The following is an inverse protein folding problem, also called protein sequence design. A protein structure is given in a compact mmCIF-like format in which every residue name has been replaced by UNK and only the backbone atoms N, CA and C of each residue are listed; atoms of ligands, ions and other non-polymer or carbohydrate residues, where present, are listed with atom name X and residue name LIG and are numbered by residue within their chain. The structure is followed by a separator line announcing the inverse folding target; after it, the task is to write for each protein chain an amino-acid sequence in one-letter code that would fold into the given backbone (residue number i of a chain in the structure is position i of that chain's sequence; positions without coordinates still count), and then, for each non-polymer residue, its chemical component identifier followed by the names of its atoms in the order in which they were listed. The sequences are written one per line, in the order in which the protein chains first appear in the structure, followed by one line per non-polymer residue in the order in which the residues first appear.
data_IF_421839821164
#
_entry.id   IF_421839821164
#
_cell.length_a   1.000
_cell.length_b   1.000
_cell.length_c   1.000
_cell.angle_alpha   90.00
_cell.angle_beta   90.00
_cell.angle_gamma   90.00
#
_symmetry.space_group_name_H-M   'P 1'
#
loop_
_entity.id
_entity.type
_entity.pdbx_description
1 polymer ?
#
# COMPACT_ATOMS: atom_id res chain seq x y z
N UNK A 1 4.34 -15.02 27.18
CA UNK A 1 5.72 -15.10 27.28
C UNK A 1 5.83 -13.78 26.74
N UNK A 2 6.07 -12.80 27.67
CA UNK A 2 6.75 -11.64 26.80
C UNK A 2 7.69 -11.58 26.16
N UNK A 3 8.16 -10.26 24.90
CA UNK A 3 9.09 -9.93 24.03
C UNK A 3 10.34 -10.31 25.58
N UNK A 4 11.80 -10.12 25.01
CA UNK A 4 13.10 -10.04 25.79
C UNK A 4 13.23 -8.76 25.67
N UNK A 5 13.71 -8.27 26.94
CA UNK A 5 13.80 -6.79 27.49
C UNK A 5 14.60 -6.35 26.23
N UNK A 6 15.64 -6.76 26.04
CA UNK A 6 16.63 -6.49 24.76
C UNK A 6 15.38 -5.85 23.74
N UNK A 7 14.82 -6.66 23.57
CA UNK A 7 14.14 -6.27 22.04
C UNK A 7 13.58 -5.46 22.32
N UNK A 8 12.61 -5.46 23.33
CA UNK A 8 11.74 -4.06 23.62
C UNK A 8 12.24 -2.88 23.94
N UNK A 9 13.63 -2.74 24.22
CA UNK A 9 14.54 -1.50 23.85
C UNK A 9 14.91 -1.19 22.88
N UNK A 10 15.47 -1.96 22.06
CA UNK A 10 15.26 -2.04 21.14
C UNK A 10 14.30 -1.52 19.88
N UNK A 11 13.23 -1.83 20.23
CA UNK A 11 12.01 -1.23 19.51
C UNK A 11 11.43 0.36 20.36
N UNK A 12 11.89 0.43 21.60
CA UNK A 12 12.05 1.83 22.10
C UNK A 12 13.33 2.87 21.42
N UNK A 13 14.10 2.60 20.84
CA UNK A 13 14.91 3.11 20.37
C UNK A 13 14.02 3.84 19.21
N UNK A 14 13.86 3.04 18.11
CA UNK A 14 13.52 3.26 16.62
C UNK A 14 12.07 4.28 17.16
N UNK A 15 11.50 3.88 17.90
CA UNK A 15 10.25 4.77 18.45
C UNK A 15 10.66 6.06 18.48
N UNK A 16 11.78 6.28 19.18
CA UNK A 16 12.68 7.68 19.18
C UNK A 16 13.12 8.50 17.75
N UNK A 17 13.84 7.33 17.20
CA UNK A 17 14.25 7.52 15.96
C UNK A 17 13.06 8.24 14.90
N UNK A 18 11.95 7.32 14.61
CA UNK A 18 10.80 7.94 14.18
C UNK A 18 10.50 8.96 14.66
N UNK A 19 10.10 9.10 15.84
CA UNK A 19 9.47 10.74 16.40
C UNK A 19 10.47 11.72 16.20
N UNK A 20 11.74 11.76 16.06
CA UNK A 20 12.67 12.83 15.86
C UNK A 20 12.22 13.45 14.16
N UNK A 21 12.58 11.78 13.07
CA UNK A 21 12.26 12.38 11.97
C UNK A 21 10.92 13.31 11.87
N UNK A 22 9.65 12.60 12.85
CA UNK A 22 8.83 13.37 12.77
C UNK A 22 8.28 14.76 13.22
N UNK A 23 9.50 15.29 13.76
CA UNK A 23 9.59 16.92 14.34
C UNK A 23 9.11 16.83 15.93
N UNK A 24 9.21 15.46 16.54
CA UNK A 24 9.15 15.94 18.18
C UNK A 24 10.56 15.98 18.86
N UNK A 25 10.47 16.88 19.88
CA UNK A 25 11.79 17.23 20.50
C UNK A 25 11.89 16.14 21.37
N UNK A 26 13.07 14.84 20.77
CA UNK A 26 13.84 13.84 21.83
C UNK A 26 14.96 13.95 22.25
N UNK A 27 15.70 15.10 22.64
CA UNK A 27 16.49 15.58 23.10
C UNK A 27 16.92 14.83 24.61
N UNK A 28 17.49 14.41 24.72
CA UNK A 28 17.24 13.73 26.25
C UNK A 28 17.28 12.44 25.98
N UNK A 29 16.07 11.84 25.30
CA UNK A 29 15.52 10.56 25.45
C UNK A 29 16.53 9.42 25.72
N UNK A 30 17.06 9.41 24.64
CA UNK A 30 18.28 8.63 24.33
C UNK A 30 18.94 7.65 25.83
N UNK A 31 19.00 8.75 26.04
CA UNK A 31 20.09 8.91 27.07
C UNK A 31 19.70 7.99 28.41
N UNK A 32 18.06 8.45 28.89
CA UNK A 32 17.18 8.42 29.57
C UNK A 32 16.55 7.03 29.55
N UNK A 33 16.55 6.40 28.44
CA UNK A 33 16.25 4.91 27.87
C UNK A 33 17.69 4.03 28.20
N UNK A 34 18.50 4.53 28.13
CA UNK A 34 19.93 3.67 28.29
C UNK A 34 20.08 3.76 30.04
N UNK A 35 19.29 4.57 30.51
CA UNK A 35 19.63 4.84 31.87
C UNK A 35 18.63 4.03 32.75
N UNK A 36 17.78 3.49 32.04
CA UNK A 36 16.39 2.24 32.60
C UNK A 36 17.25 1.12 33.27
N UNK A 37 16.33 0.84 34.73
CA UNK A 37 16.53 -0.66 35.11
C UNK A 37 15.95 -1.59 33.70
N UNK A 38 16.68 -2.67 33.69
CA UNK A 38 16.29 -3.80 32.65
C UNK A 38 14.86 -4.32 33.65
N UNK A 39 13.39 -3.68 32.77
CA UNK A 39 12.34 -4.35 33.42
C UNK A 39 11.56 -3.55 32.28
N UNK A 40 10.18 -4.45 32.54
CA UNK A 40 8.75 -4.68 31.81
C UNK A 40 8.34 -3.12 32.16
N UNK A 41 8.55 -3.07 33.40
CA UNK A 41 7.42 -1.59 34.07
C UNK A 41 8.11 -0.22 33.64
N UNK A 42 9.62 -0.59 33.82
CA UNK A 42 10.34 0.67 33.64
C UNK A 42 10.14 1.27 32.00
N UNK A 43 9.80 0.51 31.16
CA UNK A 43 9.99 0.28 29.38
C UNK A 43 8.49 1.09 29.22
N UNK A 44 7.23 -0.12 29.83
CA UNK A 44 6.50 0.80 29.32
C UNK A 44 6.16 1.86 29.94
N UNK A 45 6.09 2.29 31.29
CA UNK A 45 6.49 3.69 31.32
C UNK A 45 7.02 4.44 30.81
N UNK A 46 7.98 4.20 30.35
CA UNK A 46 8.81 5.06 29.30
C UNK A 46 8.24 5.10 28.26
N UNK A 47 7.57 4.06 27.09
CA UNK A 47 6.48 4.15 25.70
C UNK A 47 5.48 4.85 25.82
N UNK A 48 4.78 5.35 27.19
CA UNK A 48 4.10 6.28 27.49
C UNK A 48 4.66 7.54 27.49
N UNK A 49 5.51 7.62 27.94
CA UNK A 49 5.97 9.18 27.92
C UNK A 49 6.74 9.15 26.24
N UNK A 50 6.92 8.50 25.50
CA UNK A 50 6.99 8.76 23.95
C UNK A 50 5.94 9.09 23.49
N UNK A 51 4.52 8.90 23.82
CA UNK A 51 3.17 8.59 22.98
C UNK A 51 3.33 10.43 23.08
N UNK A 52 3.30 11.52 24.10
CA UNK A 52 3.43 12.43 24.56
C UNK A 52 4.38 13.15 24.52
N UNK A 53 5.48 13.49 23.50
CA UNK A 53 6.61 14.45 23.54
C UNK A 53 5.83 15.28 22.79
N UNK A 54 6.19 16.84 22.86
CA UNK A 54 6.02 17.70 22.65
C UNK A 54 7.08 17.87 20.79
N UNK A 55 5.97 18.27 20.28
CA UNK A 55 6.62 19.13 18.76
C UNK A 55 8.17 20.06 19.30
N UNK A 56 8.92 20.12 18.05
CA UNK A 56 10.03 21.26 18.41
C UNK A 56 9.55 22.49 17.86
N UNK A 57 9.28 23.53 18.56
CA UNK A 57 9.02 25.04 18.49
C UNK A 57 9.45 25.61 17.04
N UNK A 58 10.25 24.72 15.94
CA UNK A 58 10.63 25.04 14.87
C UNK A 58 10.14 24.22 13.59
N UNK A 59 9.20 23.54 14.19
CA UNK A 59 8.95 22.19 13.55
C UNK A 59 8.00 23.51 12.51
N UNK A 60 7.97 23.13 10.99
CA UNK A 60 7.25 23.71 9.59
C UNK A 60 5.85 22.96 9.61
N UNK A 61 5.71 21.96 9.71
CA UNK A 61 4.43 21.35 9.17
C UNK A 61 3.85 21.08 9.76
N UNK A 62 2.42 20.85 9.50
CA UNK A 62 0.98 20.06 10.81
C UNK A 62 0.30 19.09 10.04
N UNK A 63 0.42 17.82 10.62
CA UNK A 63 0.58 16.60 10.34
C UNK A 63 -0.76 16.30 10.84
N UNK A 64 -1.91 16.17 11.02
CA UNK A 64 -2.97 15.69 11.62
C UNK A 64 -3.43 13.89 11.19
N UNK A 65 -3.77 13.23 12.31
CA UNK A 65 -4.28 11.83 12.00
C UNK A 65 -5.75 11.83 11.80
N UNK A 66 -6.10 12.67 12.24
CA UNK A 66 -7.59 12.79 12.37
C UNK A 66 -8.18 13.23 10.94
N UNK A 67 -9.72 12.75 10.49
CA UNK A 67 -10.07 13.17 9.09
C UNK A 67 -10.75 14.18 8.98
N UNK A 68 -11.30 15.23 10.11
CA UNK A 68 -11.97 16.15 10.10
C UNK A 68 -10.66 17.35 9.86
N UNK A 69 -9.69 16.98 11.01
CA UNK A 69 -8.44 17.90 10.98
C UNK A 69 -7.84 17.87 9.54
N UNK A 70 -7.49 16.69 8.84
CA UNK A 70 -6.89 16.23 7.05
C UNK A 70 -7.70 16.87 6.68
N UNK A 71 -8.82 16.94 6.75
CA UNK A 71 -10.01 17.91 5.63
C UNK A 71 -10.06 19.43 5.72
N UNK A 72 -9.57 19.93 7.06
CA UNK A 72 -9.50 21.39 6.96
C UNK A 72 -8.40 21.74 6.62
N UNK A 73 -6.97 21.29 6.50
CA UNK A 73 -5.66 21.32 6.10
C UNK A 73 -5.50 21.57 4.66
N UNK A 74 -6.55 20.02 4.01
CA UNK A 74 -6.76 19.76 2.78
C UNK A 74 -7.20 20.76 1.97
N UNK A 75 -7.01 20.80 0.57
CA UNK A 75 -7.61 21.89 -0.54
C UNK A 75 -9.30 22.08 -0.37
N UNK A 76 -9.45 23.37 0.15
CA UNK A 76 -11.00 23.74 0.22
C UNK A 76 -11.48 23.65 -1.20
N UNK A 77 -11.44 23.53 -1.98
CA UNK A 77 -11.78 23.32 -3.48
C UNK A 77 -11.83 21.69 -3.93
N UNK A 78 -11.43 21.01 -3.39
CA UNK A 78 -11.31 19.37 -3.29
C UNK A 78 -12.66 19.17 -4.03
N UNK A 79 -12.78 18.15 -4.68
CA UNK A 79 -14.34 17.87 -5.41
C UNK A 79 -14.40 16.63 -4.26
N UNK A 80 -15.78 16.91 -3.97
CA UNK A 80 -16.57 15.91 -2.42
C UNK A 80 -17.40 14.90 -3.24
N UNK A 81 -17.76 14.95 -4.43
CA UNK A 81 -18.53 14.47 -4.84
C UNK A 81 -18.17 13.89 -6.39
N UNK A 82 -19.11 12.97 -7.46
CA UNK A 82 -18.57 12.40 -8.12
C UNK A 82 -17.91 13.53 -9.48
N UNK A 83 -16.84 13.36 -9.54
CA UNK A 83 -16.12 13.84 -10.62
C UNK A 83 -16.16 13.07 -12.00
N UNK A 84 -16.92 13.52 -13.37
CA UNK A 84 -16.46 13.48 -14.62
C UNK A 84 -17.92 12.31 -14.63
N UNK A 85 -18.45 11.69 -15.96
CA UNK A 85 -19.09 10.91 -16.16
C UNK A 85 -19.28 9.44 -16.04
N UNK A 86 -19.76 9.10 -15.12
CA UNK A 86 -19.64 7.64 -14.57
C UNK A 86 -20.07 6.26 -15.66
N UNK A 87 -19.73 5.48 -16.37
CA UNK A 87 -19.98 4.17 -16.97
C UNK A 87 -19.53 3.38 -16.12
N UNK A 88 -20.58 2.78 -14.99
CA UNK A 88 -20.34 1.32 -14.32
C UNK A 88 -19.35 -0.10 -14.58
N UNK A 89 -20.38 -0.42 -15.81
CA UNK A 89 -20.03 -1.05 -16.55
C UNK A 89 -18.50 -1.23 -16.95
N UNK A 90 -18.69 -0.07 -17.83
CA UNK A 90 -16.60 0.13 -17.83
C UNK A 90 -15.95 0.27 -16.95
N UNK A 91 -16.56 0.42 -15.56
CA UNK A 91 -15.40 0.88 -14.48
C UNK A 91 -15.30 -0.69 -13.76
N UNK A 92 -16.36 -1.73 -13.81
CA UNK A 92 -15.88 -2.69 -13.51
C UNK A 92 -14.80 -3.61 -14.38
N UNK A 93 -15.02 -3.77 -15.58
CA UNK A 93 -13.45 -3.78 -16.61
C UNK A 93 -12.56 -3.24 -16.29
N UNK A 94 -12.58 -1.51 -16.21
CA UNK A 94 -11.06 -1.44 -15.67
C UNK A 94 -10.57 -1.75 -14.26
N UNK A 95 -11.54 -2.01 -13.21
CA UNK A 95 -11.03 -2.72 -12.23
C UNK A 95 -10.49 -4.11 -11.91
N UNK A 96 -11.17 -4.59 -12.79
CA UNK A 96 -10.81 -5.85 -13.24
C UNK A 96 -9.57 -5.97 -14.06
N UNK A 97 -9.46 -4.86 -15.07
CA UNK A 97 -7.26 -4.96 -15.51
C UNK A 97 -6.64 -4.51 -14.52
N UNK A 98 -7.37 -3.09 -13.60
CA UNK A 98 -6.62 -2.93 -12.46
C UNK A 98 -5.92 -4.17 -11.58
N UNK A 99 -6.81 -5.00 -11.27
CA UNK A 99 -6.00 -6.07 -10.05
C UNK A 99 -5.32 -6.82 -10.88
N UNK A 100 -5.56 -7.48 -12.41
CA UNK A 100 -4.48 -8.12 -12.80
C UNK A 100 -3.31 -7.77 -13.21
N UNK A 101 -3.49 -6.28 -13.31
CA UNK A 101 -2.44 -5.49 -13.61
C UNK A 101 -1.04 -5.64 -12.08
N UNK A 102 -2.01 -4.95 -11.06
CA UNK A 102 -1.30 -5.09 -9.85
C UNK A 102 -0.59 -6.42 -9.83
N UNK A 103 -1.34 -7.75 -9.61
CA UNK A 103 -0.75 -9.00 -9.56
C UNK A 103 0.11 -8.90 -10.51
N UNK A 104 0.36 -8.84 -11.91
CA UNK A 104 1.42 -8.81 -12.59
C UNK A 104 2.49 -7.03 -12.04
N UNK A 105 2.43 -6.15 -11.33
CA UNK A 105 3.21 -5.30 -11.00
C UNK A 105 4.15 -6.13 -9.89
N UNK A 106 3.73 -6.65 -8.92
CA UNK A 106 3.82 -7.18 -7.67
C UNK A 106 5.00 -8.63 -8.37
N UNK A 107 4.98 -9.09 -8.83
CA UNK A 107 5.55 -10.75 -9.50
C UNK A 107 6.55 -10.02 -10.19
N UNK A 108 6.68 -9.13 -11.27
CA UNK A 108 7.46 -8.80 -11.79
C UNK A 108 8.78 -8.07 -10.57
N UNK A 109 8.21 -7.23 -9.86
CA UNK A 109 9.21 -6.81 -8.90
C UNK A 109 9.69 -7.53 -7.77
N UNK A 110 8.85 -8.11 -7.45
CA UNK A 110 9.50 -9.36 -6.11
C UNK A 110 10.64 -9.98 -6.29
N UNK A 111 11.45 -10.23 -7.46
CA UNK A 111 12.17 -11.27 -7.48
C UNK A 111 13.63 -9.96 -6.79
N UNK A 112 13.59 -8.91 -7.01
CA UNK A 112 14.41 -8.01 -6.61
C UNK A 112 13.80 -6.73 -5.46
N UNK A 113 12.70 -6.69 -5.25
CA UNK A 113 12.00 -6.30 -4.20
C UNK A 113 12.98 -4.98 -3.11
N UNK A 114 13.87 -5.49 -2.69
CA UNK A 114 14.39 -4.55 -1.70
C UNK A 114 15.91 -3.23 -2.40
N UNK A 115 15.11 -2.07 -2.08
CA UNK A 115 16.31 -1.58 -2.41
C UNK A 115 17.49 -1.83 -3.70
N UNK A 116 17.28 -2.07 -5.45
CA UNK A 116 17.38 -1.87 -6.32
C UNK A 116 17.44 -0.30 -6.31
N UNK A 117 18.92 0.22 -7.08
CA UNK A 117 18.63 0.88 -7.73
C UNK A 117 18.62 0.89 -9.53
N UNK A 118 18.54 1.81 -10.08
CA UNK A 118 18.05 2.35 -11.35
C UNK A 118 19.51 1.65 -12.65
N UNK A 119 20.53 2.49 -11.98
CA UNK A 119 21.68 2.52 -12.36
C UNK A 119 22.69 0.92 -11.78
N UNK A 120 22.16 0.00 -10.99
CA UNK A 120 22.14 -1.34 -10.68
C UNK A 120 21.35 -2.92 -11.93
N UNK A 121 19.90 -1.58 -12.07
CA UNK A 121 19.14 -2.23 -12.52
C UNK A 121 19.60 -2.56 -14.36
N UNK A 122 20.09 -1.14 -14.48
CA UNK A 122 20.59 -0.33 -15.86
C UNK A 122 21.50 -1.73 -16.55
N UNK A 123 22.84 -1.25 -15.82
CA UNK A 123 23.94 -2.02 -15.91
C UNK A 123 23.53 -3.63 -15.51
N UNK A 124 22.65 -4.47 -15.36
CA UNK A 124 22.66 -5.79 -15.30
C UNK A 124 22.41 -6.27 -16.57
N UNK A 125 20.71 -5.39 -16.60
CA UNK A 125 20.01 -5.51 -18.00
C UNK A 125 20.66 -5.19 -19.41
N UNK A 126 21.59 -4.11 -19.05
CA UNK A 126 22.48 -4.38 -20.28
C UNK A 126 23.52 -5.23 -20.41
N UNK A 127 23.85 -5.46 -19.53
CA UNK A 127 24.73 -6.99 -19.66
C UNK A 127 24.37 -8.11 -20.89
N UNK A 128 22.77 -8.11 -20.47
CA UNK A 128 22.08 -9.69 -20.78
C UNK A 128 21.64 -9.04 -21.98
N UNK A 129 21.74 -8.22 -22.59
CA UNK A 129 21.15 -7.63 -23.51
C UNK A 129 19.41 -7.55 -23.22
N UNK A 130 18.77 -6.93 -22.33
CA UNK A 130 17.05 -6.81 -22.13
C UNK A 130 17.17 -5.65 -21.39
N UNK A 131 17.91 -4.94 -21.79
CA UNK A 131 17.43 -3.11 -21.70
C UNK A 131 17.38 -2.81 -23.00
N UNK A 132 16.12 -1.48 -22.49
CA UNK A 132 14.83 -1.37 -20.97
C UNK A 132 14.21 -2.76 -20.88
N UNK A 133 14.01 -3.15 -19.38
CA UNK A 133 13.30 -4.50 -19.07
C UNK A 133 11.64 -4.13 -19.86
N UNK A 134 11.20 -5.72 -20.63
CA UNK A 134 10.06 -5.50 -21.12
C UNK A 134 9.40 -6.91 -20.56
N UNK A 135 9.52 -7.62 -19.59
CA UNK A 135 9.68 -8.98 -19.49
C UNK A 135 9.69 -9.31 -18.32
N UNK A 136 9.21 -10.40 -17.34
CA UNK A 136 9.32 -10.73 -16.29
C UNK A 136 11.11 -10.74 -15.82
N UNK A 137 11.62 -10.75 -14.73
CA UNK A 137 12.90 -10.83 -14.31
C UNK A 137 13.44 -12.33 -14.87
N UNK A 138 14.64 -12.47 -15.34
CA UNK A 138 14.95 -13.67 -15.72
C UNK A 138 16.13 -14.07 -14.87
N UNK A 139 16.24 -15.34 -14.65
CA UNK A 139 18.02 -15.93 -13.80
C UNK A 139 19.29 -15.23 -14.36
N UNK A 140 19.32 -15.00 -15.60
CA UNK A 140 20.35 -14.54 -16.18
C UNK A 140 20.73 -12.64 -15.74
N UNK A 141 19.37 -11.95 -15.58
CA UNK A 141 19.19 -10.61 -14.69
C UNK A 141 19.71 -10.58 -13.52
N UNK A 142 19.31 -11.87 -13.23
CA UNK A 142 19.68 -11.97 -11.52
C UNK A 142 20.74 -11.81 -11.07
N UNK A 143 21.38 -13.43 -12.10
CA UNK A 143 23.11 -13.24 -11.83
C UNK A 143 23.71 -11.93 -11.91
N UNK A 144 23.51 -11.89 -13.24
CA UNK A 144 24.04 -10.00 -13.33
C UNK A 144 24.30 -9.38 -12.21
N UNK A 145 22.98 -9.24 -11.57
CA UNK A 145 22.74 -8.31 -10.69
C UNK A 145 23.36 -8.96 -9.42
N UNK A 146 23.59 -10.35 -9.04
CA UNK A 146 24.11 -10.41 -7.80
C UNK A 146 23.25 -10.13 -6.39
N UNK A 147 21.31 -10.21 -7.19
CA UNK A 147 21.00 -10.61 -5.44
C UNK A 147 19.78 -10.90 -6.34
N UNK A 148 18.86 -11.71 -5.18
CA UNK A 148 17.47 -12.57 -5.82
C UNK A 148 17.15 -12.02 -4.57
N UNK A 149 15.74 -11.69 -4.42
CA UNK A 149 14.53 -12.11 -3.33
C UNK A 149 14.83 -13.77 -3.00
N UNK A 150 14.55 -14.22 -2.00
CA UNK A 150 13.63 -15.26 -1.51
C UNK A 150 13.23 -16.57 -2.40
N UNK A 151 11.74 -15.64 -2.90
CA UNK A 151 10.84 -16.40 -3.48
C UNK A 151 11.68 -16.95 -5.36
N UNK A 152 12.58 -15.90 -5.87
CA UNK A 152 12.98 -16.47 -6.81
C UNK A 152 12.86 -17.64 -7.62
N UNK A 153 12.82 -18.74 -6.88
CA UNK A 153 12.71 -20.09 -7.59
C UNK A 153 11.18 -20.62 -8.05
N UNK A 154 10.48 -19.35 -7.89
CA UNK A 154 9.03 -19.14 -8.19
C UNK A 154 8.70 -17.82 -8.87
N UNK A 155 9.25 -16.95 -8.72
CA UNK A 155 8.71 -16.02 -9.08
C UNK A 155 9.55 -15.36 -10.24
N UNK A 156 10.46 -16.02 -11.01
CA UNK A 156 11.69 -15.63 -12.30
C UNK A 156 11.24 -16.47 -13.33
N UNK A 157 10.98 -15.38 -14.21
CA UNK A 157 10.66 -16.11 -16.20
C UNK A 157 11.16 -17.26 -16.43
N UNK A 158 10.08 -17.97 -16.84
CA UNK A 158 10.03 -19.53 -17.20
C UNK A 158 10.05 -20.52 -15.91
N UNK A 159 9.70 -19.62 -14.64
CA UNK A 159 9.63 -20.70 -12.96
C UNK A 159 8.16 -20.44 -13.06
N UNK A 160 7.54 -19.15 -13.26
CA UNK A 160 6.26 -18.73 -12.73
C UNK A 160 5.64 -19.56 -13.21
N UNK A 161 4.15 -20.51 -12.20
CA UNK A 161 3.46 -21.15 -12.70
C UNK A 161 2.14 -20.58 -12.14
N UNK A 162 1.82 -19.67 -11.73
CA UNK A 162 0.87 -19.18 -10.79
C UNK A 162 1.34 -18.07 -10.36
N UNK A 163 0.61 -17.15 -9.48
CA UNK A 163 0.65 -15.85 -8.61
C UNK A 163 1.00 -16.11 -6.94
N UNK A 164 2.48 -16.12 -7.12
CA UNK A 164 2.95 -16.58 -5.38
C UNK A 164 2.43 -15.94 -4.63
N UNK A 165 2.27 -16.12 -2.87
CA UNK A 165 1.96 -15.70 -2.41
C UNK A 165 2.40 -14.17 -2.18
N UNK A 166 1.89 -12.93 -1.71
CA UNK A 166 2.41 -11.70 -1.82
C UNK A 166 1.73 -11.15 -0.74
N UNK A 167 2.25 -10.10 0.34
CA UNK A 167 1.30 -9.62 1.13
C UNK A 167 0.35 -7.99 0.54
N UNK A 168 0.74 -7.27 -0.70
CA UNK A 168 0.02 -6.34 -1.51
C UNK A 168 -1.16 -7.06 -1.93
N UNK A 169 -0.89 -8.18 -2.39
CA UNK A 169 -1.99 -8.79 -2.99
C UNK A 169 -2.88 -9.08 -1.89
N UNK A 170 -2.00 -9.78 -1.35
CA UNK A 170 -3.00 -10.47 0.53
C UNK A 170 -4.05 -9.19 0.96
N UNK A 171 -2.89 -7.73 0.95
CA UNK A 171 -3.85 -6.70 1.68
C UNK A 171 -5.03 -6.43 0.85
N UNK A 172 -4.83 -6.36 -0.49
CA UNK A 172 -6.08 -5.86 -1.57
C UNK A 172 -6.84 -6.85 -1.39
N UNK A 173 -6.79 -8.11 -1.81
CA UNK A 173 -7.89 -8.94 -1.35
C UNK A 173 -8.86 -8.99 -0.12
N UNK A 174 -7.94 -7.97 0.96
CA UNK A 174 -8.14 -7.90 2.63
C UNK A 174 -9.51 -7.06 2.18
N UNK A 175 -8.69 -5.59 1.52
CA UNK A 175 -10.14 -4.44 1.24
C UNK A 175 -11.13 -4.86 0.59
N UNK A 176 -10.76 -5.87 -0.47
CA UNK A 176 -11.86 -6.06 -0.91
C UNK A 176 -13.43 -7.15 0.19
N UNK A 177 -12.24 -7.65 1.01
CA UNK A 177 -13.53 -8.60 1.67
C UNK A 177 -14.22 -7.77 2.68
N UNK A 178 -13.48 -6.82 3.20
CA UNK A 178 -13.66 -5.64 4.17
C UNK A 178 -15.42 -4.96 3.76
N UNK A 179 -15.27 -4.55 2.14
CA UNK A 179 -16.01 -4.23 1.59
C UNK A 179 -17.14 -4.81 1.03
N UNK A 180 -17.04 -5.91 0.65
CA UNK A 180 -17.88 -7.45 0.08
C UNK A 180 -18.95 -7.36 1.65
N UNK A 181 -18.12 -7.32 2.92
CA UNK A 181 -18.61 -7.88 3.75
C UNK A 181 -19.43 -6.61 4.77
N UNK A 182 -18.61 -5.47 4.81
CA UNK A 182 -19.28 -4.17 5.86
C UNK A 182 -19.97 -3.06 4.83
N UNK A 183 -19.09 -2.92 3.58
CA UNK A 183 -19.84 -1.96 2.70
C UNK A 183 -18.22 -0.88 3.12
N UNK A 184 -19.35 0.54 2.78
CA UNK A 184 -18.38 1.56 2.82
C UNK A 184 -18.56 1.97 4.38
N UNK A 185 -19.46 1.77 5.54
CA UNK A 185 -19.49 1.64 6.81
C UNK A 185 -18.72 0.83 7.70
N UNK A 186 -17.75 0.20 7.24
CA UNK A 186 -16.83 -0.51 8.02
C UNK A 186 -16.16 0.14 9.32
N UNK A 187 -16.10 -0.37 10.33
CA UNK A 187 -14.93 0.21 11.24
C UNK A 187 -13.59 -0.61 11.49
N UNK A 188 -12.82 0.05 12.77
CA UNK A 188 -11.51 -0.34 12.64
C UNK A 188 -11.75 -2.02 13.29
N UNK A 189 -12.86 -2.12 14.36
CA UNK A 189 -13.31 -3.61 14.75
C UNK A 189 -13.64 -4.76 13.88
N UNK A 190 -14.26 -4.34 13.00
CA UNK A 190 -14.51 -4.91 11.33
C UNK A 190 -13.37 -5.72 11.11
N UNK A 191 -12.26 -4.53 11.02
CA UNK A 191 -10.58 -4.74 10.19
C UNK A 191 -9.87 -5.62 11.21
N UNK A 192 -10.27 -5.55 12.73
CA UNK A 192 -9.60 -6.64 13.38
C UNK A 192 -9.90 -7.94 13.56
N UNK A 193 -11.23 -7.71 13.42
CA UNK A 193 -11.77 -9.39 13.17
C UNK A 193 -11.44 -9.85 11.68
N UNK A 194 -11.40 -9.10 11.03
CA UNK A 194 -11.38 -9.98 9.67
C UNK A 194 -9.72 -10.66 9.57
N UNK A 195 -8.76 -9.38 9.91
CA UNK A 195 -7.41 -9.92 10.05
C UNK A 195 -7.34 -10.72 10.92
N UNK A 196 -7.73 -11.18 12.20
CA UNK A 196 -7.27 -12.35 12.90
C UNK A 196 -7.92 -13.93 12.58
N UNK A 197 -8.99 -13.63 11.69
CA UNK A 197 -9.35 -14.30 10.56
C UNK A 197 -8.63 -14.94 9.50
N UNK A 198 -8.25 -13.79 9.02
CA UNK A 198 -7.34 -14.46 7.85
C UNK A 198 -6.12 -13.99 7.16
N UNK A 199 -5.34 -13.11 8.51
CA UNK A 199 -3.75 -13.44 8.46
C UNK A 199 -3.43 -13.76 9.17
N UNK A 200 -2.52 -14.84 8.64
CA UNK A 200 -1.39 -15.10 9.35
C UNK A 200 -0.68 -13.88 10.55
N UNK A 201 0.47 -14.52 10.88
CA UNK A 201 1.32 -13.16 11.67
C UNK A 201 2.55 -13.55 11.09
N UNK A 202 2.88 -14.38 10.57
CA UNK A 202 4.12 -14.30 9.38
C UNK A 202 4.38 -13.87 7.98
N UNK A 203 2.72 -13.37 7.56
CA UNK A 203 2.11 -12.71 6.62
C UNK A 203 2.07 -10.97 6.96
N UNK A 204 2.46 -10.46 7.91
CA UNK A 204 2.58 -9.04 8.02
C UNK A 204 3.68 -8.45 8.41
N UNK A 205 3.74 -7.55 8.09
CA UNK A 205 5.49 -6.82 8.49
C UNK A 205 5.01 -5.40 9.55
N UNK A 206 6.51 -4.56 10.07
CA UNK A 206 5.92 -3.36 10.74
C UNK A 206 5.05 -3.08 11.42
N UNK A 207 4.28 -2.05 11.38
CA UNK A 207 2.83 -1.64 12.34
C UNK A 207 2.36 -2.63 12.33
N UNK A 208 1.48 -3.25 10.82
CA UNK A 208 0.47 -4.44 10.87
C UNK A 208 1.00 -5.51 11.53
N UNK A 209 1.95 -6.24 11.80
CA UNK A 209 2.17 -7.06 12.81
C UNK A 209 2.25 -6.53 14.26
N UNK A 210 2.77 -5.21 14.65
CA UNK A 210 2.36 -5.22 15.84
C UNK A 210 0.82 -4.86 16.18
N UNK A 211 0.22 -4.86 15.17
CA UNK A 211 -1.51 -4.34 15.73
C UNK A 211 -1.83 -6.16 15.38
N UNK A 212 -1.80 -6.71 14.72
CA UNK A 212 -1.97 -7.88 14.89
C UNK A 212 -1.98 -8.44 16.02
N UNK A 213 -0.78 -8.67 16.75
CA UNK A 213 -0.36 -9.19 17.84
C UNK A 213 -1.22 -8.19 18.84
N UNK A 214 -1.45 -7.49 18.61
CA UNK A 214 -2.06 -6.20 19.72
C UNK A 214 -3.95 -7.05 19.81
N UNK A 215 -4.39 -6.89 18.79
CA UNK A 215 -5.59 -7.15 18.20
C UNK A 215 -6.07 -8.63 18.49
N UNK A 216 -4.60 -9.67 18.80
CA UNK A 216 -4.84 -11.09 19.72
C UNK A 216 -4.71 -10.79 20.94
N UNK A 217 -4.35 -10.01 21.37
CA UNK A 217 -4.26 -9.70 23.15
C UNK A 217 -5.25 -9.64 23.59
N UNK A 218 -6.45 -7.93 22.85
CA UNK A 218 -7.63 -7.16 23.07
C UNK A 218 -8.48 -8.12 23.04
N UNK A 219 -8.43 -9.45 21.51
CA UNK A 219 -9.36 -10.48 21.41
C UNK A 219 -9.51 -11.58 23.11
N UNK A 220 -8.57 -11.81 23.66
CA UNK A 220 -8.41 -12.48 24.85
C UNK A 220 -9.11 -11.49 26.08
N UNK A 221 -8.81 -10.33 25.93
CA UNK A 221 -9.33 -9.67 27.27
C UNK A 221 -10.69 -8.90 27.17
N UNK A 222 -11.51 -9.07 25.65
CA UNK A 222 -12.80 -8.29 25.40
C UNK A 222 -13.57 -8.77 24.34
N UNK A 223 -13.22 -10.28 24.51
CA UNK A 223 -14.48 -11.41 23.63
C UNK A 223 -15.72 -11.10 23.80
N UNK A 224 -16.22 -11.06 25.25
CA UNK A 224 -17.45 -10.74 25.71
C UNK A 224 -17.94 -9.34 26.35
N UNK A 225 -17.03 -8.72 25.92
CA UNK A 225 -17.71 -7.00 26.86
C UNK A 225 -17.20 -6.05 26.04
N UNK A 226 -18.16 -4.93 26.43
CA UNK A 226 -18.31 -3.76 25.44
C UNK A 226 -16.49 -2.90 24.81
N UNK A 227 -16.73 -3.45 23.54
CA UNK A 227 -15.43 -3.08 22.78
C UNK A 227 -15.09 -1.91 23.29
N UNK A 228 -14.04 -1.61 23.59
CA UNK A 228 -13.59 0.33 24.20
C UNK A 228 -13.04 0.87 22.23
N UNK A 229 -14.08 1.58 21.50
CA UNK A 229 -14.00 1.92 20.59
C UNK A 229 -13.12 2.94 20.64
N UNK A 230 -12.74 4.14 21.73
CA UNK A 230 -11.93 4.59 21.90
C UNK A 230 -10.60 4.36 21.93
N UNK A 231 -9.90 3.36 22.52
CA UNK A 231 -8.87 2.27 22.89
C UNK A 231 -8.00 2.23 21.02
N UNK A 232 -9.00 1.22 20.29
CA UNK A 232 -8.46 1.12 19.38
C UNK A 232 -8.05 2.21 18.32
N UNK A 233 -8.36 2.68 18.34
CA UNK A 233 -7.90 4.58 18.48
C UNK A 233 -6.29 4.85 18.27
N UNK A 234 -5.83 4.76 19.55
CA UNK A 234 -4.69 5.13 20.31
C UNK A 234 -3.69 4.10 19.97
N UNK A 235 -3.85 2.69 19.44
CA UNK A 235 -3.09 1.97 19.16
C UNK A 235 -1.81 1.80 18.31
N UNK A 236 -1.80 2.07 17.32
CA UNK A 236 -0.33 2.83 16.80
C UNK A 236 0.61 4.10 17.19
N UNK A 237 0.08 4.79 18.58
CA UNK A 237 0.51 5.40 18.69
C UNK A 237 1.55 4.99 20.07
N UNK A 238 1.42 3.80 20.40
CA UNK A 238 1.93 3.07 21.56
C UNK A 238 2.38 1.71 21.35
N UNK A 239 3.70 1.73 21.23
CA UNK A 239 5.05 0.32 21.09
C UNK A 239 4.81 -0.25 19.82
N UNK A 240 4.43 0.74 18.97
CA UNK A 240 4.63 0.40 16.94
C UNK A 240 5.37 1.16 16.33
N UNK A 241 6.83 1.25 15.64
CA UNK A 241 7.52 1.42 15.13
C UNK A 241 7.07 1.66 13.27
N UNK A 242 7.21 2.79 12.51
CA UNK A 242 7.46 2.41 11.16
C UNK A 242 5.89 3.00 10.79
N UNK A 243 5.09 3.28 11.38
CA UNK A 243 3.71 4.47 11.45
C UNK A 243 3.90 4.91 9.72
N UNK A 244 4.86 5.29 9.32
CA UNK A 244 4.80 5.92 8.46
C UNK A 244 5.54 5.72 6.77
N UNK A 245 5.51 4.34 6.92
CA UNK A 245 6.09 3.48 5.89
C UNK A 245 5.12 2.94 4.70
N UNK A 246 5.33 2.48 3.88
CA UNK A 246 3.91 1.65 2.91
C UNK A 246 3.02 0.94 3.25
N UNK A 247 3.37 -0.06 4.30
CA UNK A 247 2.34 -0.93 4.88
C UNK A 247 1.00 -0.98 4.70
N UNK A 248 0.33 0.94 4.88
CA UNK A 248 -1.06 1.02 4.93
C UNK A 248 -1.31 1.37 3.21
N UNK A 249 -0.15 2.29 2.45
CA UNK A 249 -0.31 2.38 1.03
C UNK A 249 -0.65 0.88 -0.01
N UNK A 250 -0.03 0.09 0.25
CA UNK A 250 -0.44 -1.22 -0.14
C UNK A 250 -1.39 -2.00 -0.36
N UNK A 251 -2.59 -1.21 0.74
CA UNK A 251 -4.04 -1.69 1.23
C UNK A 251 -4.97 -0.88 0.19
N UNK A 252 -4.39 0.55 -0.20
CA UNK A 252 -5.20 1.23 -0.92
C UNK A 252 -5.97 1.26 -2.10
N UNK A 253 -5.55 0.07 -3.17
CA UNK A 253 -6.17 -0.24 -4.45
C UNK A 253 -7.58 -0.80 -4.34
N UNK A 254 -8.17 -1.40 -3.34
CA UNK A 254 -8.95 -2.15 -3.17
C UNK A 254 -9.94 -0.48 -2.91
N UNK A 255 -9.95 0.35 -2.21
CA UNK A 255 -11.08 1.81 -1.42
C UNK A 255 -11.08 2.59 -3.22
N UNK A 256 -10.02 2.38 -4.33
CA UNK A 256 -9.94 3.05 -5.04
C UNK A 256 -10.80 2.79 -6.07
N UNK A 257 -10.76 1.37 -6.52
CA UNK A 257 -11.43 0.56 -7.29
C UNK A 257 -13.13 0.51 -6.68
N UNK A 258 -13.24 0.82 -5.88
CA UNK A 258 -14.80 0.79 -5.12
C UNK A 258 -15.26 1.81 -5.66
N UNK A 259 -14.66 2.84 -5.64
CA UNK A 259 -15.08 4.72 -6.11
C UNK A 259 -14.83 5.32 -7.07
N UNK A 260 -14.99 4.59 -8.16
CA UNK A 260 -14.80 5.30 -9.79
C UNK A 260 -15.60 6.90 -9.48
N UNK A 261 -14.62 7.46 -10.21
CA UNK A 261 -14.99 8.67 -10.28
C UNK A 261 -15.04 9.63 -8.86
N UNK A 262 -14.86 9.09 -7.58
CA UNK A 262 -15.48 9.69 -5.85
C UNK A 262 -14.35 9.66 -5.33
N UNK A 263 -12.95 10.10 -5.62
CA UNK A 263 -11.77 10.82 -4.84
C UNK A 263 -12.04 10.65 -3.28
N UNK A 264 -12.94 11.67 -2.87
CA UNK A 264 -13.19 11.89 -1.64
C UNK A 264 -13.83 10.38 -1.03
N UNK A 265 -14.66 9.48 -1.31
CA UNK A 265 -14.74 8.77 -0.22
C UNK A 265 -13.73 7.42 -1.04
N UNK A 266 -12.88 7.25 -1.47
CA UNK A 266 -11.49 6.45 -1.72
C UNK A 266 -10.76 6.84 -0.59
N UNK A 267 -10.71 8.15 -0.49
CA UNK A 267 -9.44 8.86 0.52
C UNK A 267 -10.39 8.43 1.42
N UNK A 268 -11.69 9.09 2.00
CA UNK A 268 -11.98 8.11 3.27
C UNK A 268 -11.75 6.91 3.27
N UNK A 269 -12.49 6.26 2.82
CA UNK A 269 -11.95 4.57 2.90
C UNK A 269 -11.07 4.48 3.70
N UNK A 270 -9.51 4.87 2.77
CA UNK A 270 -8.54 4.29 2.70
C UNK A 270 -7.97 5.42 3.96
N UNK A 271 -8.54 5.79 4.51
CA UNK A 271 -7.76 6.96 5.80
C UNK A 271 -7.97 6.05 7.07
N UNK A 272 -9.70 5.41 6.73
CA UNK A 272 -10.19 4.64 8.11
C UNK A 272 -9.57 3.44 8.40
N UNK A 273 -9.23 3.00 7.07
CA UNK A 273 -8.25 1.31 7.08
C UNK A 273 -6.46 1.52 7.58
N UNK A 274 -6.04 2.72 6.70
CA UNK A 274 -4.65 3.31 7.13
C UNK A 274 -4.82 3.56 8.93
N UNK A 275 -5.39 4.14 9.42
CA UNK A 275 -5.52 4.89 10.69
C UNK A 275 -5.55 3.68 11.73
N UNK A 276 -5.95 2.38 10.73
CA UNK A 276 -5.85 1.10 12.15
C UNK A 276 -4.68 0.82 12.72
N UNK A 277 -3.43 1.02 11.65
CA UNK A 277 -2.09 0.59 11.64
C UNK A 277 -0.76 1.99 11.60
N UNK A 278 -1.43 2.86 10.92
CA UNK A 278 -0.52 3.77 10.61
C UNK A 278 -0.89 5.58 10.99
N UNK A 279 0.17 6.03 10.80
CA UNK A 279 0.15 8.04 11.05
C UNK A 279 0.72 8.59 9.61
N UNK A 280 -0.20 9.70 10.15
CA UNK A 280 0.35 10.98 9.07
C UNK A 280 0.86 10.43 7.53
N UNK A 281 2.23 10.41 7.35
CA UNK A 281 2.00 10.06 6.01
C UNK A 281 2.10 8.65 5.43
N UNK A 282 1.94 7.97 6.24
CA UNK A 282 1.29 6.08 6.28
C UNK A 282 -0.18 6.20 5.71
N UNK A 283 -0.58 7.09 6.22
CA UNK A 283 -1.99 7.61 6.19
C UNK A 283 -2.49 8.68 4.36
N UNK A 284 -1.98 9.76 4.44
CA UNK A 284 -1.57 10.67 3.54
C UNK A 284 -1.46 9.69 2.00
N UNK A 285 -0.32 8.72 1.89
CA UNK A 285 0.02 8.13 1.05
C UNK A 285 -1.09 7.15 0.77
N UNK A 286 -1.56 6.40 1.56
CA UNK A 286 -2.80 5.43 1.00
C UNK A 286 -4.29 6.38 0.70
N UNK A 287 -4.47 7.31 1.50
CA UNK A 287 -5.36 8.48 0.96
C UNK A 287 -5.51 8.95 -0.34
N UNK A 288 -4.11 9.00 -1.03
CA UNK A 288 -3.78 9.91 -1.95
C UNK A 288 -4.04 8.61 -2.87
N UNK A 289 -2.90 7.58 -2.83
CA UNK A 289 -3.32 6.15 -4.04
C UNK A 289 -4.54 6.26 -4.10
N UNK A 290 -5.90 6.06 -3.51
CA UNK A 290 -6.91 5.37 -3.70
C UNK A 290 -7.85 6.72 -4.04
N UNK A 291 -6.91 8.06 -3.85
CA UNK A 291 -7.94 8.88 -4.59
C UNK A 291 -7.06 9.00 -6.15
N UNK A 292 -6.38 8.82 -6.92
CA UNK A 292 -5.82 8.67 -7.68
C UNK A 292 -6.02 7.33 -8.45
N UNK A 293 -6.46 6.44 -7.97
CA UNK A 293 -7.11 5.40 -8.53
C UNK A 293 -8.43 5.79 -9.13
N UNK A 294 -9.15 6.46 -7.67
CA UNK A 294 -10.73 6.63 -8.23
C UNK A 294 -10.67 7.48 -9.37
N UNK A 295 -9.74 8.73 -9.22
CA UNK A 295 -10.09 9.36 -10.41
C UNK A 295 -9.53 8.70 -11.48
N UNK A 296 -8.37 8.16 -12.11
CA UNK A 296 -8.25 7.50 -13.16
C UNK A 296 -8.98 6.94 -14.01
N UNK A 297 -10.44 6.12 -13.43
CA UNK A 297 -11.84 5.96 -14.05
C UNK A 297 -12.02 7.26 -15.05
N UNK A 298 -12.23 8.10 -14.68
CA UNK A 298 -13.07 9.02 -15.44
C UNK A 298 -11.68 10.14 -15.89
N UNK A 299 -10.67 10.50 -15.51
CA UNK A 299 -10.03 11.57 -15.95
C UNK A 299 -9.08 10.72 -17.01
N UNK A 300 -8.32 11.92 -18.06
CA UNK A 300 -7.76 11.29 -18.92
C UNK A 300 -6.33 11.69 -19.12
N UNK A 301 -5.96 12.65 -18.29
CA UNK A 301 -4.93 13.21 -18.49
C UNK A 301 -4.21 12.91 -17.02
N UNK A 302 -3.03 11.98 -16.90
CA UNK A 302 -2.26 11.64 -16.04
C UNK A 302 -1.97 12.79 -14.59
N UNK A 303 -1.29 14.09 -15.24
CA UNK A 303 -0.83 14.93 -14.58
C UNK A 303 -2.44 15.47 -13.75
N UNK A 304 -3.49 15.40 -14.22
CA UNK A 304 -4.85 16.15 -13.57
C UNK A 304 -5.46 15.14 -12.54
N UNK A 305 -5.19 13.96 -12.72
CA UNK A 305 -5.20 12.49 -11.89
C UNK A 305 -4.42 13.01 -10.67
N UNK A 306 -3.37 13.02 -10.30
CA UNK A 306 -2.47 13.10 -9.48
C UNK A 306 -3.11 14.84 -8.63
N UNK A 307 -2.98 15.61 -9.44
CA UNK A 307 -3.34 17.26 -9.09
C UNK A 307 -4.76 16.75 -8.25
N UNK A 308 -5.07 15.48 -8.56
CA UNK A 308 -7.11 15.62 -8.09
C UNK A 308 -6.63 14.81 -6.27
N UNK A 309 -5.74 13.74 -6.95
CA UNK A 309 -5.35 13.47 -5.45
C UNK A 309 -5.08 13.97 -4.19
N UNK A 310 -4.18 14.74 -4.90
CA UNK A 310 -3.35 15.84 -3.64
C UNK A 310 -4.18 16.73 -3.44
N UNK A 311 -5.54 17.34 -3.76
CA UNK A 311 -6.02 17.90 -3.38
C UNK A 311 -7.06 17.63 -1.53
N UNK A 312 -6.86 15.63 -1.48
CA UNK A 312 -7.10 15.26 -0.68
C UNK A 312 -6.46 15.14 0.90
N UNK A 313 -5.21 16.16 0.74
CA UNK A 313 -3.65 15.86 1.49
C UNK A 313 -3.68 17.35 2.30
N UNK A 314 -3.12 17.02 3.55
CA UNK A 314 -3.17 18.20 4.21
C UNK A 314 -2.17 18.81 3.31
N UNK A 315 -2.34 20.44 2.91
CA UNK A 315 -1.31 20.96 1.96
C UNK A 315 -0.08 21.32 3.12
N UNK A 316 0.37 21.59 4.67
CA UNK A 316 1.09 21.73 5.14
C UNK A 316 1.98 20.32 6.10
N UNK A 317 1.62 19.25 5.10
CA UNK A 317 2.07 18.20 5.59
C UNK A 317 3.18 17.99 4.72
N UNK A 318 4.52 17.21 5.24
CA UNK A 318 5.84 16.67 4.31
C UNK A 318 5.31 15.73 2.89
N UNK A 319 4.05 14.88 3.46
CA UNK A 319 3.84 14.15 2.24
C UNK A 319 3.52 14.84 0.95
N UNK A 320 2.95 16.16 1.06
CA UNK A 320 2.30 17.34 0.11
C UNK A 320 3.07 17.96 -0.41
N UNK A 321 4.48 18.47 0.56
CA UNK A 321 5.26 19.47 -0.25
C UNK A 321 5.99 18.64 -1.05
N UNK A 322 6.51 17.70 -0.96
CA UNK A 322 7.39 16.38 -1.27
C UNK A 322 6.68 16.01 -2.63
N UNK A 323 5.63 15.43 -2.47
CA UNK A 323 4.67 14.94 -3.76
C UNK A 323 4.60 15.89 -4.63
N UNK A 324 3.84 17.39 -4.02
CA UNK A 324 3.46 18.42 -5.19
C UNK A 324 5.17 18.73 -5.65
N UNK A 325 6.44 18.60 -5.13
CA UNK A 325 7.59 19.16 -5.87
C UNK A 325 8.17 17.92 -6.99
N UNK A 326 7.68 16.43 -6.62
CA UNK A 326 7.70 15.34 -7.87
C UNK A 326 7.04 15.61 -8.92
N UNK A 327 5.67 16.11 -8.62
CA UNK A 327 4.58 16.06 -9.92
C UNK A 327 5.32 17.26 -10.56
N UNK A 328 5.83 18.40 -10.19
CA UNK A 328 6.80 19.52 -10.66
C UNK A 328 7.69 19.28 -11.53
N UNK A 329 8.38 18.10 -10.72
CA UNK A 329 9.61 17.27 -11.71
C UNK A 329 9.22 17.05 -13.11
N UNK A 330 8.18 15.95 -12.74
CA UNK A 330 7.57 14.90 -13.83
C UNK A 330 6.69 15.92 -14.92
N UNK A 331 5.89 16.66 -14.60
CA UNK A 331 5.55 17.83 -15.69
C UNK A 331 5.80 18.45 -16.76
N UNK A 332 7.61 19.06 -16.34
CA UNK A 332 8.49 19.22 -16.92
C UNK A 332 9.46 18.68 -17.51
N UNK A 333 9.58 17.32 -17.14
CA UNK A 333 10.79 16.22 -18.07
C UNK A 333 10.03 16.01 -19.29
N UNK A 334 11.14 15.34 -20.44
CA UNK A 334 10.97 15.38 -21.59
C UNK A 334 10.50 13.66 -21.29
N UNK A 335 11.14 12.92 -20.78
CA UNK A 335 11.22 11.55 -20.21
C UNK A 335 10.80 11.06 -18.78
N UNK A 336 10.82 9.79 -18.56
CA UNK A 336 10.96 9.17 -17.56
C UNK A 336 12.04 9.01 -17.08
N UNK A 337 13.05 8.99 -17.60
CA UNK A 337 14.83 8.75 -16.86
C UNK A 337 15.23 10.06 -16.30
N UNK A 338 14.44 11.45 -17.12
CA UNK A 338 15.01 12.79 -16.71
C UNK A 338 14.39 13.17 -15.56
N UNK A 339 13.05 12.69 -15.90
CA UNK A 339 11.68 12.52 -14.31
C UNK A 339 12.64 12.04 -13.10
N UNK A 340 13.11 10.44 -12.76
CA UNK A 340 13.71 10.14 -11.83
C UNK A 340 15.09 10.63 -11.82
N UNK A 341 16.11 11.39 -12.62
CA UNK A 341 17.17 11.77 -12.12
C UNK A 341 17.05 12.92 -11.05
N UNK A 342 15.78 13.63 -11.70
CA UNK A 342 15.34 14.84 -10.75
C UNK A 342 14.45 14.12 -9.42
N UNK A 343 13.80 13.56 -9.63
CA UNK A 343 13.43 12.67 -8.11
C UNK A 343 14.29 12.37 -7.01
N UNK A 344 15.41 10.89 -7.86
CA UNK A 344 16.14 10.79 -7.13
C UNK A 344 17.44 11.63 -6.49
N UNK A 345 17.71 12.49 -7.44
CA UNK A 345 19.07 13.41 -6.99
C UNK A 345 18.32 14.50 -5.73
N UNK A 346 17.23 14.62 -5.41
CA UNK A 346 16.85 15.45 -4.03
C UNK A 346 16.15 14.56 -3.00
N UNK A 347 15.70 13.12 -3.22
CA UNK A 347 14.90 12.48 -2.25
C UNK A 347 15.46 10.42 -2.30
N UNK A 348 16.96 10.73 -2.83
CA UNK A 348 17.57 9.11 -2.78
C UNK A 348 17.97 9.01 -1.09
N UNK A 349 17.71 9.92 -0.25
CA UNK A 349 17.74 9.07 0.87
C UNK A 349 16.18 8.39 1.59
N UNK A 350 15.20 8.39 1.05
CA UNK A 350 13.92 7.91 0.78
C UNK A 350 14.10 6.75 0.11
N UNK A 351 14.27 5.46 0.91
CA UNK A 351 14.40 4.14 0.38
C UNK A 351 13.70 3.18 0.51
N UNK A 352 13.35 1.87 0.35
CA UNK A 352 12.49 0.47 0.94
C UNK A 352 11.64 0.95 1.62
N UNK A 353 10.16 1.34 0.98
CA UNK A 353 8.96 1.20 2.51
C UNK A 353 8.56 2.66 2.75
N UNK A 354 9.79 3.39 2.40
CA UNK A 354 9.37 4.95 2.58
C UNK A 354 9.23 5.64 1.14
N UNK A 355 7.76 5.80 1.40
CA UNK A 355 6.76 6.53 0.55
C UNK A 355 7.06 7.94 -0.17
N UNK A 356 8.21 8.48 -0.01
CA UNK A 356 8.37 9.99 -0.49
C UNK A 356 8.70 9.77 -1.76
N UNK A 357 9.94 9.43 -2.09
CA UNK A 357 10.57 8.76 -3.39
C UNK A 357 9.57 8.21 -4.35
N UNK A 358 9.07 6.92 -3.61
CA UNK A 358 7.83 5.72 -4.47
C UNK A 358 7.00 6.81 -4.67
N UNK A 359 6.44 7.57 -3.97
CA UNK A 359 5.47 8.49 -5.07
C UNK A 359 5.46 9.53 -5.96
N UNK A 360 7.00 9.62 -5.84
CA UNK A 360 7.54 10.59 -7.11
C UNK A 360 8.07 9.34 -8.39
N UNK A 361 8.13 8.03 -8.08
CA UNK A 361 8.70 6.95 -8.95
C UNK A 361 7.22 7.07 -9.73
N UNK A 362 5.91 7.01 -8.74
CA UNK A 362 4.58 6.36 -9.57
C UNK A 362 3.43 7.52 -10.27
N UNK A 363 3.85 8.23 -9.97
CA UNK A 363 3.67 9.97 -10.88
C UNK A 363 4.53 9.74 -11.94
N UNK A 364 5.30 9.61 -12.10
CA UNK A 364 6.68 9.49 -13.35
C UNK A 364 6.26 7.90 -14.40
N UNK A 365 6.22 7.13 -13.22
CA UNK A 365 4.97 5.86 -14.17
C UNK A 365 4.20 6.08 -15.26
N UNK A 366 3.22 6.70 -14.33
CA UNK A 366 1.35 7.03 -14.97
C UNK A 366 1.67 7.77 -15.86
N UNK A 367 2.82 9.35 -15.95
CA UNK A 367 2.80 10.47 -17.01
C UNK A 367 3.45 9.56 -18.14
N UNK A 368 4.50 8.26 -18.03
CA UNK A 368 5.23 7.90 -19.65
C UNK A 368 4.70 6.95 -19.64
N UNK A 369 4.13 5.96 -19.07
CA UNK A 369 3.76 4.72 -19.57
C UNK A 369 2.92 4.97 -21.06
N UNK A 370 3.16 3.97 -22.11
CA UNK A 370 2.88 3.88 -22.74
C UNK A 370 1.41 2.93 -22.85
N UNK A 371 1.76 2.03 -22.42
CA UNK A 371 0.80 0.57 -21.72
C UNK A 371 0.80 0.11 -20.30
N UNK A 372 -0.07 -0.76 -19.95
CA UNK A 372 0.67 -1.07 -18.66
C UNK A 372 1.70 -1.74 -18.64
N UNK A 373 2.04 -2.64 -19.20
CA UNK A 373 3.28 -3.57 -19.59
C UNK A 373 4.56 -3.24 -19.42
N UNK A 374 4.45 -1.69 -20.23
CA UNK A 374 5.71 -0.92 -20.71
C UNK A 374 5.65 -0.12 -18.64
N UNK A 375 4.63 0.36 -18.28
CA UNK A 375 4.11 0.71 -16.94
C UNK A 375 4.86 0.50 -15.71
N UNK A 376 4.44 -1.34 -15.83
CA UNK A 376 5.07 -1.43 -14.25
C UNK A 376 6.77 -2.24 -14.90
N UNK A 377 6.72 -2.23 -15.80
CA UNK A 377 8.59 -2.37 -16.14
C UNK A 377 9.42 -0.99 -15.48
N UNK A 378 8.54 0.30 -16.28
CA UNK A 378 9.32 1.12 -15.70
C UNK A 378 9.10 1.93 -14.58
N UNK A 379 8.25 1.41 -13.90
CA UNK A 379 7.96 1.38 -12.40
C UNK A 379 9.34 0.56 -11.43
N UNK A 380 9.78 -0.78 -12.15
CA UNK A 380 10.25 -1.93 -11.23
C UNK A 380 11.65 -1.38 -11.85
N UNK A 381 11.93 -0.77 -12.79
CA UNK A 381 13.14 -0.51 -13.20
C UNK A 381 13.62 0.98 -12.27
N UNK A 382 12.94 1.64 -12.09
CA UNK A 382 13.11 2.66 -10.70
C UNK A 382 13.55 2.60 -9.41
N UNK A 383 13.44 1.13 -8.84
CA UNK A 383 13.59 0.36 -8.17
C UNK A 383 13.52 0.23 -6.48
N UNK A 384 13.74 0.67 -5.36
CA UNK A 384 13.61 0.92 -3.98
C UNK A 384 12.78 -0.39 -3.80
N UNK A 385 11.05 -0.14 -3.55
CA UNK A 385 10.42 -1.05 -3.21
C UNK A 385 9.69 -1.68 -4.43
N UNK A 386 9.83 -2.44 -5.12
CA UNK A 386 9.66 -2.81 -6.56
C UNK A 386 8.53 -3.60 -6.94
N UNK A 387 8.05 -4.70 -5.83
CA UNK A 387 6.71 -5.37 -5.69
C UNK A 387 5.39 -4.25 -5.81
N UNK A 388 6.19 -3.56 -4.07
CA UNK A 388 4.65 -3.04 -3.66
C UNK A 388 4.30 -1.50 -4.78
N UNK A 389 5.31 -0.95 -4.94
CA UNK A 389 5.29 -0.18 -6.04
C UNK A 389 4.85 -0.60 -7.47
N UNK A 390 5.34 -2.01 -7.83
CA UNK A 390 5.07 -2.09 -9.44
C UNK A 390 3.22 -2.42 -9.26
N UNK A 391 3.09 -3.36 -7.91
CA UNK A 391 1.64 -3.48 -7.62
C UNK A 391 0.65 -2.41 -7.80
N UNK A 392 0.83 -1.29 -7.25
CA UNK A 392 0.60 -0.04 -7.22
C UNK A 392 0.44 1.02 -8.40
N UNK A 393 1.28 0.79 -9.33
CA UNK A 393 1.51 1.07 -10.52
C UNK A 393 0.88 0.36 -11.25
N UNK A 394 0.73 -0.57 -11.35
CA UNK A 394 -0.45 -1.74 -12.08
C UNK A 394 -1.68 -1.73 -11.98
N UNK A 395 -2.05 -1.43 -10.76
CA UNK A 395 -3.53 -0.77 -10.22
C UNK A 395 -4.04 0.30 -10.86
N UNK A 396 -3.06 1.44 -11.20
CA UNK A 396 -3.52 2.52 -11.27
C UNK A 396 -3.04 2.71 -12.99
N UNK A 397 -2.32 2.20 -13.60
CA UNK A 397 -2.28 1.92 -14.97
C UNK A 397 -2.97 1.11 -15.57
N UNK A 398 -3.86 0.05 -15.06
CA UNK A 398 -5.03 -0.72 -15.31
C UNK A 398 -6.14 -0.24 -15.17
N UNK A 399 -6.70 0.77 -14.49
CA UNK A 399 -7.64 1.68 -14.31
C UNK A 399 -7.78 2.78 -15.28
N UNK A 400 -6.63 3.05 -15.43
CA UNK A 400 -6.45 4.51 -16.10
C UNK A 400 -6.25 4.07 -17.77
N UNK A 401 -6.01 3.03 -18.23
CA UNK A 401 -5.66 2.38 -19.63
C UNK A 401 -7.16 1.87 -20.02
N UNK A 402 -7.68 1.12 -19.03
CA UNK A 402 -8.90 0.22 -18.87
C UNK A 402 -8.70 -0.88 -19.43
N UNK A 403 -9.52 -1.64 -19.71
CA UNK A 403 -9.52 -3.49 -20.54
C UNK A 403 -9.22 -3.26 -21.69
N UNK A 404 -8.21 -4.31 -22.34
CA UNK A 404 -7.43 -4.79 -23.28
C UNK A 404 -5.99 -3.79 -23.12
N UNK A 405 -5.27 -3.57 -22.33
CA UNK A 405 -4.41 -2.61 -22.40
C UNK A 405 -2.91 -3.83 -21.42
N UNK A 406 -3.44 -4.63 -21.00
CA UNK A 406 -2.42 -5.60 -20.27
C UNK A 406 -2.41 -6.42 -21.48
N UNK A 407 -1.08 -7.32 -22.32
CA UNK A 407 -1.47 -8.38 -22.73
C UNK A 407 -1.23 -9.62 -22.56
N UNK A 408 -1.65 -10.42 -22.94
CA UNK A 408 -1.96 -11.54 -22.40
C UNK A 408 -0.77 -12.63 -21.75
N UNK A 409 0.34 -12.51 -22.40
CA UNK A 409 2.14 -12.88 -22.13
C UNK A 409 2.27 -12.57 -20.55
N UNK A 410 1.72 -11.89 -19.99
CA UNK A 410 1.84 -11.28 -18.52
C UNK A 410 1.08 -11.93 -17.31
N UNK A 411 0.19 -12.36 -18.29
CA UNK A 411 -1.21 -13.31 -17.35
C UNK A 411 -0.64 -15.12 -17.45
N UNK A 412 -0.62 -15.21 -18.93
CA UNK A 412 -0.51 -16.74 -19.48
C UNK A 412 0.80 -17.68 -17.95
N UNK A 413 1.56 -17.17 -17.55
CA UNK A 413 2.77 -17.96 -16.91
C UNK A 413 2.25 -18.10 -15.81
N UNK A 414 0.84 -17.40 -15.29
CA UNK A 414 -0.18 -17.89 -14.11
C UNK A 414 -1.26 -19.02 -14.07
N UNK A 415 -1.32 -19.00 -15.21
CA UNK A 415 -2.50 -20.48 -15.56
C UNK A 415 -3.49 -20.21 -14.77
N UNK A 416 -4.12 -19.10 -14.75
CA UNK A 416 -5.33 -18.03 -14.06
C UNK A 416 -5.33 -18.98 -12.52
N UNK A 417 -3.78 -19.39 -11.91
CA UNK A 417 -4.13 -19.79 -10.13
C UNK A 417 -3.46 -18.96 -9.62
N UNK A 418 -4.13 -18.41 -8.75
CA UNK A 418 -3.40 -17.65 -7.45
C UNK A 418 -3.05 -18.08 -6.12
N UNK A 419 -1.72 -18.01 -5.22
CA UNK A 419 -2.10 -19.02 -4.41
C UNK A 419 -1.82 -17.51 -2.97
N UNK A 420 -2.57 -17.54 -2.17
CA UNK A 420 -2.67 -16.38 -1.15
C UNK A 420 -1.76 -16.58 0.45
N UNK A 421 -1.08 -15.91 1.11
CA UNK A 421 -0.96 -16.19 2.20
C UNK A 421 -1.96 -16.22 3.25
N UNK A 422 -3.07 -16.15 2.66
CA UNK A 422 -4.05 -15.93 3.63
C UNK A 422 -4.76 -17.36 4.08
N UNK A 423 -5.10 -16.84 5.19
CA UNK A 423 -5.68 -18.18 6.43
C UNK A 423 -7.10 -18.27 6.22
N UNK A 424 -8.53 -19.62 5.84
CA UNK A 424 -9.76 -19.22 5.48
C UNK A 424 -10.22 -18.06 4.34
N UNK A 425 -8.99 -18.49 3.31
CA UNK A 425 -9.77 -18.21 1.76
C UNK A 425 -9.53 -19.59 0.83
N UNK A 426 -9.93 -19.43 0.33
CA UNK A 426 -10.00 -20.82 -0.70
C UNK A 426 -10.49 -20.07 -2.11
N UNK A 427 -10.89 -19.38 -2.72
CA UNK A 427 -10.83 -18.92 -4.13
C UNK A 427 -9.49 -18.75 -4.61
N UNK A 428 -8.89 -19.83 -5.69
CA UNK A 428 -7.11 -19.87 -6.53
C UNK A 428 -7.66 -19.57 -7.74
N UNK A 429 -8.79 -19.03 -8.59
CA UNK A 429 -8.80 -18.84 -9.58
C UNK A 429 -8.09 -17.07 -9.97
N UNK A 430 -7.59 -16.86 -10.47
CA UNK A 430 -7.13 -15.64 -10.45
C UNK A 430 -8.15 -14.56 -11.10
N UNK A 431 -8.73 -15.48 -12.24
CA UNK A 431 -10.01 -14.38 -12.93
C UNK A 431 -11.20 -14.13 -12.08
N UNK A 432 -11.49 -15.27 -11.13
CA UNK A 432 -12.72 -15.04 -9.98
C UNK A 432 -12.34 -13.96 -9.49
N UNK A 433 -11.18 -13.92 -9.03
CA UNK A 433 -10.61 -12.92 -8.28
C UNK A 433 -10.93 -11.35 -8.66
N UNK A 434 -10.40 -11.23 -9.81
CA UNK A 434 -10.68 -10.30 -10.81
C UNK A 434 -11.97 -9.82 -11.15
N UNK A 435 -13.26 -10.29 -11.36
CA UNK A 435 -14.32 -10.55 -11.45
C UNK A 435 -14.80 -10.11 -10.04
N UNK A 436 -14.80 -10.40 -9.09
CA UNK A 436 -14.88 -9.99 -7.73
C UNK A 436 -14.48 -8.73 -7.49
N UNK A 437 -13.24 -8.19 -7.66
CA UNK A 437 -13.22 -6.77 -7.51
C UNK A 437 -13.88 -6.11 -8.58
N UNK A 438 -14.15 -6.30 -9.67
CA UNK A 438 -14.88 -5.75 -10.52
C UNK A 438 -16.35 -5.50 -10.33
N UNK A 439 -16.98 -6.16 -9.11
CA UNK A 439 -18.59 -5.84 -8.72
C UNK A 439 -17.82 -4.83 -7.57
N UNK A 440 -17.11 -4.13 -7.50
CA UNK A 440 -16.51 -3.38 -6.18
C UNK A 440 -17.18 -2.06 -6.42
N UNK A 441 -17.29 -1.14 -7.54
CA UNK A 441 -18.08 -0.09 -8.08
C UNK A 441 -19.68 -0.33 -7.74
N UNK A 442 -19.93 -1.67 -8.19
CA UNK A 442 -21.43 -1.55 -7.87
C UNK A 442 -22.14 -2.15 -6.62
N UNK A 443 -21.40 -2.62 -5.92
CA UNK A 443 -21.25 -2.87 -4.86
C UNK A 443 -21.92 -1.69 -3.49
N UNK A 444 -20.88 -0.79 -4.18
CA UNK A 444 -20.57 0.74 -3.23
C UNK A 444 -22.11 1.77 -3.80
N UNK A 445 -22.38 1.01 -4.80
CA UNK A 445 -22.87 1.95 -5.38
C UNK A 445 -24.58 1.88 -4.85
N UNK A 446 -24.61 0.66 -5.04
CA UNK A 446 -26.15 0.24 -5.01
C UNK A 446 -26.76 -0.20 -3.45
N UNK A 447 -25.56 -0.32 -2.52
CA UNK A 447 -26.25 0.04 -1.06
C UNK A 447 -25.99 -1.81 -0.50
N UNK A 448 -25.97 -2.90 -1.58
CA UNK A 448 -25.84 -3.92 -1.53
C UNK A 448 -24.65 -4.68 -0.73
N UNK A 449 -24.61 -4.41 0.68
CA UNK A 449 -23.43 -4.34 1.46
C UNK A 449 -23.90 -5.49 2.30
N UNK A 450 -23.83 -6.96 1.91
CA UNK A 450 -23.54 -8.41 2.56
C UNK A 450 -23.83 -9.61 1.83
N UNK A 451 -22.87 -9.89 1.49
CA UNK A 451 -22.49 -11.03 0.89
C UNK A 451 -22.18 -11.76 2.29
N UNK A 452 -22.99 -12.80 2.34
CA UNK A 452 -23.33 -13.39 3.45
C UNK A 452 -21.45 -14.60 3.77
N UNK A 453 -21.28 -14.99 4.85
CA UNK A 453 -20.12 -15.39 4.74
C UNK A 453 -20.39 -16.77 4.24
N UNK A 454 -21.03 -17.38 3.88
CA UNK A 454 -22.00 -18.29 3.77
C UNK A 454 -21.44 -18.61 2.07
N UNK A 455 -21.82 -17.69 1.15
CA UNK A 455 -21.90 -17.05 -0.20
C UNK A 455 -20.50 -16.56 -0.52
N UNK A 456 -19.68 -16.21 0.10
CA UNK A 456 -18.09 -16.06 -0.09
C UNK A 456 -17.22 -17.19 -0.39
N UNK A 457 -17.91 -18.43 0.81
CA UNK A 457 -17.22 -19.40 0.75
C UNK A 457 -17.72 -20.30 -0.06
N UNK A 458 -18.71 -20.42 -1.57
CA UNK A 458 -18.98 -21.47 -2.34
C UNK A 458 -18.06 -22.81 -2.95
N UNK A 459 -17.41 -23.42 -2.13
CA UNK A 459 -16.75 -24.56 -2.66
C UNK A 459 -16.97 -24.71 -4.17
N UNK A 460 -17.05 -23.83 -5.32
CA UNK A 460 -17.16 -25.07 -6.40
C UNK A 460 -16.15 -25.51 -7.56
N UNK A 461 -14.76 -25.77 -6.44
CA UNK A 461 -13.53 -26.46 -6.52
C UNK A 461 -14.15 -28.29 -6.54
N UNK A 462 -15.16 -28.16 -5.78
CA UNK A 462 -16.01 -30.20 -5.53
C UNK A 462 -15.79 -30.86 -7.23
N UNK A 463 -15.59 -30.23 -8.29
CA UNK A 463 -15.33 -30.86 -9.81
C UNK A 463 -14.14 -32.04 -9.59
N UNK A 464 -13.70 -32.34 -8.96
CA UNK A 464 -13.04 -33.88 -8.74
C UNK A 464 -14.31 -34.76 -8.17
N UNK A 465 -14.65 -35.26 -9.20
CA UNK A 465 -15.44 -37.26 -8.28
C UNK A 465 -14.59 -37.69 -7.53
N UNK A 466 -15.62 -38.34 -6.88
CA UNK A 466 -15.46 -39.65 -5.89
C UNK A 466 -14.35 -40.88 -6.89
#
# INVERSE_FOLDING_TARGET
MLPSLTFLKLQLEGILRNKFEQGHQTSGYLAKLEQLPASYDAYLEFAHSLAVIPMRDNWPYYEPNDLDEIWRESDPARPLGQIGILNLKDSSKRVEAGFLASVCGSMLGKTIEVNPSLSELRQALTSVGEWPLNDYISEEILHALDRRHWSWFETTRGRIRYVAPDDDINYTLMGMMVLEQFGEGFTKRDLRDLWLNHLPISTTWGPERAILLRSGISYLEHDKELFNHSEIEAWPDFMVQGTELCGAAIRADAYGYACPGQPALAAELAWRDASFTHRRTGIYATMFIAAAIAAAHVLRDPIEIIKTALQFIPKRSRFYEITQDCLEMVANADDWLEAYQSINQKYETYCHCQVYQEVGTLINTLRFADNVGDGICKQVMQGNDTDSFGATAGSLLGVYFGPDSLESRWLEPFQDRIHTGLSNFHEQKLSTLAERMGRLPKLLKTGQHRVLPSELYVNKNTGLGL
#
